data_IF_156600731467
#
_entry.id   IF_156600731467
#
_cell.length_a   1.000
_cell.length_b   1.000
_cell.length_c   1.000
_cell.angle_alpha   90.00
_cell.angle_beta   90.00
_cell.angle_gamma   90.00
#
_symmetry.space_group_name_H-M   'P 1'
#
loop_
_entity.id
_entity.type
_entity.pdbx_description
1 polymer ?
#
# COMPACT_ATOMS: atom_id res chain seq x y z
N UNK A 1 -29.74 21.98 -7.81
CA UNK A 1 -29.76 20.25 -7.10
C UNK A 1 -29.04 19.86 -7.22
N UNK A 2 -28.05 18.96 -6.41
CA UNK A 2 -26.77 18.67 -6.24
C UNK A 2 -27.38 16.67 -6.91
N UNK A 3 -26.31 16.03 -7.49
CA UNK A 3 -26.76 14.90 -7.86
C UNK A 3 -25.81 13.96 -7.51
N UNK A 4 -25.86 12.49 -7.72
CA UNK A 4 -24.95 11.63 -7.73
C UNK A 4 -24.04 11.73 -8.26
N UNK A 5 -23.10 10.94 -8.32
CA UNK A 5 -21.86 10.66 -9.35
C UNK A 5 -21.88 9.02 -10.23
N UNK A 6 -22.01 9.43 -11.26
CA UNK A 6 -21.80 7.95 -12.37
C UNK A 6 -21.49 7.17 -11.74
N UNK A 7 -21.56 6.16 -11.82
CA UNK A 7 -21.38 4.68 -11.58
C UNK A 7 -19.48 4.57 -12.43
N UNK A 8 -20.06 4.48 -13.90
CA UNK A 8 -19.32 4.77 -15.16
C UNK A 8 -17.95 5.16 -13.95
N UNK A 9 -16.26 5.01 -14.38
CA UNK A 9 -15.18 4.98 -14.65
C UNK A 9 -14.57 4.88 -15.84
N UNK A 10 -14.42 5.79 -16.80
CA UNK A 10 -14.71 7.19 -16.70
C UNK A 10 -15.62 7.58 -16.66
N UNK A 11 -16.62 8.70 -16.12
CA UNK A 11 -18.41 9.00 -16.38
C UNK A 11 -18.33 9.57 -17.56
N UNK A 12 -17.54 10.13 -18.05
CA UNK A 12 -16.85 10.66 -19.58
C UNK A 12 -15.75 10.71 -19.99
N UNK A 13 -15.53 9.80 -21.18
CA UNK A 13 -14.07 9.38 -22.00
C UNK A 13 -13.65 10.74 -22.49
N UNK A 14 -13.68 11.64 -22.76
CA UNK A 14 -13.70 13.05 -23.33
C UNK A 14 -13.11 13.98 -21.77
N UNK A 15 -13.34 13.48 -20.58
CA UNK A 15 -12.76 14.06 -19.11
C UNK A 15 -11.22 14.13 -19.08
N UNK A 16 -10.33 15.14 -18.93
CA UNK A 16 -9.17 14.71 -18.88
C UNK A 16 -8.63 13.74 -17.54
N UNK A 17 -7.28 12.76 -17.98
CA UNK A 17 -7.19 12.32 -17.12
C UNK A 17 -5.99 12.56 -16.29
N UNK A 18 -5.12 12.11 -14.74
CA UNK A 18 -4.45 12.55 -14.53
C UNK A 18 -3.56 11.78 -13.62
N UNK A 19 -2.34 11.52 -13.38
CA UNK A 19 -1.85 10.54 -12.15
C UNK A 19 -0.79 11.34 -10.96
N UNK A 20 -1.09 10.60 -10.18
CA UNK A 20 0.08 10.55 -8.89
C UNK A 20 1.09 9.54 -9.05
N UNK A 21 2.15 9.06 -8.78
CA UNK A 21 3.22 8.26 -8.79
C UNK A 21 3.25 8.64 -6.96
N UNK A 22 3.03 7.77 -6.32
CA UNK A 22 3.19 8.13 -4.58
C UNK A 22 4.33 7.63 -4.12
N UNK A 23 5.28 7.90 -3.48
CA UNK A 23 5.93 7.60 -2.20
C UNK A 23 5.47 7.34 -1.06
N UNK A 24 5.46 6.57 -0.13
CA UNK A 24 5.23 6.60 1.40
C UNK A 24 6.90 5.93 1.95
N UNK A 25 7.45 6.79 2.82
CA UNK A 25 9.03 6.67 3.33
C UNK A 25 9.67 6.79 2.10
N UNK A 26 10.53 5.91 1.80
CA UNK A 26 11.56 5.71 0.88
C UNK A 26 11.30 4.68 -0.20
N UNK A 27 9.86 4.21 -0.49
CA UNK A 27 9.41 3.42 -1.05
C UNK A 27 7.77 3.60 -1.96
N UNK A 28 7.95 2.99 -3.32
CA UNK A 28 6.78 3.36 -3.81
C UNK A 28 6.03 3.10 -3.35
N UNK A 29 4.68 3.55 -3.56
CA UNK A 29 3.68 3.10 -3.08
C UNK A 29 2.47 2.73 -4.31
N UNK A 30 2.61 3.12 -5.95
CA UNK A 30 2.25 2.87 -6.65
C UNK A 30 1.50 4.14 -7.53
N UNK A 31 0.80 4.20 -7.95
CA UNK A 31 0.05 5.12 -8.88
C UNK A 31 -1.94 5.28 -8.75
N UNK A 32 -2.02 6.37 -8.52
CA UNK A 32 -3.29 6.71 -8.36
C UNK A 32 -3.60 7.36 -9.88
N UNK A 33 -4.71 7.22 -10.51
CA UNK A 33 -5.60 7.95 -11.96
C UNK A 33 -6.71 8.27 -11.47
N UNK A 34 -6.56 9.70 -11.82
CA UNK A 34 -8.04 10.52 -11.52
C UNK A 34 -8.72 10.84 -12.97
N UNK A 35 -9.85 10.81 -12.93
CA UNK A 35 -10.66 11.61 -13.43
C UNK A 35 -11.16 12.97 -13.49
N UNK A 36 -11.08 14.24 -14.15
CA UNK A 36 -11.08 15.38 -13.57
C UNK A 36 -12.65 15.25 -14.66
N UNK A 37 -13.67 16.17 -14.04
CA UNK A 37 -14.93 16.41 -14.17
C UNK A 37 -14.99 17.79 -15.20
N UNK A 38 -14.05 18.09 -16.46
CA UNK A 38 -13.88 19.24 -17.05
C UNK A 38 -15.52 19.59 -17.49
N UNK A 39 -16.44 18.75 -17.77
CA UNK A 39 -17.81 18.92 -18.42
C UNK A 39 -18.64 19.14 -16.56
N UNK A 40 -18.17 19.35 -16.23
CA UNK A 40 -19.55 19.94 -14.85
C UNK A 40 -18.54 21.02 -14.42
N UNK A 41 -17.53 20.75 -14.17
CA UNK A 41 -16.39 21.45 -13.44
C UNK A 41 -15.54 22.06 -14.26
N UNK A 42 -15.38 22.93 -15.50
CA UNK A 42 -14.10 23.19 -15.91
C UNK A 42 -12.89 24.12 -15.37
N UNK A 43 -13.21 25.02 -14.83
CA UNK A 43 -11.98 25.56 -13.80
C UNK A 43 -11.36 25.01 -13.42
N UNK A 44 -12.07 24.68 -12.40
CA UNK A 44 -11.59 23.74 -11.33
C UNK A 44 -10.45 22.30 -11.56
N UNK A 45 -11.21 21.81 -12.88
CA UNK A 45 -10.22 20.56 -13.55
C UNK A 45 -8.98 21.14 -13.70
N UNK A 46 -9.56 22.17 -14.66
CA UNK A 46 -7.82 22.95 -15.90
C UNK A 46 -7.19 23.54 -14.60
N UNK A 47 -7.63 23.96 -13.33
CA UNK A 47 -6.59 24.21 -12.72
C UNK A 47 -5.85 23.02 -12.01
N UNK A 48 -6.46 21.75 -11.54
CA UNK A 48 -5.49 20.75 -11.35
C UNK A 48 -4.73 20.13 -12.05
N UNK A 49 -5.24 19.98 -13.75
CA UNK A 49 -4.51 19.23 -14.18
C UNK A 49 -3.11 20.13 -14.74
N UNK A 50 -3.55 21.51 -14.70
CA UNK A 50 -2.11 22.32 -15.22
C UNK A 50 -1.00 22.20 -13.62
N UNK A 51 -1.74 22.16 -12.91
CA UNK A 51 -0.81 21.38 -11.28
C UNK A 51 0.09 20.38 -11.56
N UNK A 52 -0.82 19.36 -11.85
CA UNK A 52 -0.22 18.14 -12.35
C UNK A 52 0.66 18.21 -13.36
N UNK A 53 0.21 18.79 -14.47
CA UNK A 53 1.64 18.85 -15.83
C UNK A 53 2.95 20.20 -15.26
N UNK A 54 2.53 21.12 -14.14
CA UNK A 54 3.40 22.07 -13.98
C UNK A 54 3.53 22.89 -15.17
N UNK A 55 2.67 23.13 -16.11
CA UNK A 55 2.84 24.12 -17.82
C UNK A 55 3.06 25.12 -17.67
N UNK A 56 2.12 25.77 -15.92
CA UNK A 56 1.74 27.44 -16.02
C UNK A 56 3.31 28.04 -15.31
N UNK A 57 3.88 27.42 -15.14
CA UNK A 57 5.85 27.62 -14.19
C UNK A 57 5.77 28.48 -12.86
N UNK A 58 5.70 29.25 -12.92
CA UNK A 58 6.18 29.87 -11.12
C UNK A 58 4.95 30.54 -10.69
N UNK A 59 4.60 30.42 -9.84
CA UNK A 59 3.31 31.02 -9.15
C UNK A 59 3.51 32.45 -8.68
N UNK A 60 2.69 33.34 -8.41
CA UNK A 60 2.89 35.10 -8.72
C UNK A 60 3.10 35.04 -6.77
N UNK A 61 2.23 34.30 -6.09
CA UNK A 61 1.80 34.77 -4.54
C UNK A 61 3.19 33.92 -3.77
N UNK A 62 3.24 32.83 -4.63
CA UNK A 62 4.37 31.76 -3.38
C UNK A 62 5.82 32.08 -4.31
N UNK A 63 6.13 32.52 -5.25
CA UNK A 63 7.25 32.08 -5.80
C UNK A 63 7.52 30.94 -6.01
N UNK A 64 6.71 29.95 -6.00
CA UNK A 64 7.32 28.76 -6.04
C UNK A 64 6.71 27.98 -7.25
N UNK A 65 7.23 26.51 -8.33
CA UNK A 65 6.47 25.83 -9.32
C UNK A 65 4.88 25.70 -9.06
N UNK A 66 4.06 26.23 -9.96
CA UNK A 66 2.78 26.00 -10.06
C UNK A 66 2.54 24.25 -10.20
N UNK A 67 3.19 23.29 -9.31
CA UNK A 67 3.37 21.82 -9.85
C UNK A 67 3.24 21.16 -8.12
N UNK A 68 2.44 19.73 -8.68
CA UNK A 68 2.31 19.15 -7.33
C UNK A 68 3.48 18.13 -7.28
N UNK A 69 4.42 17.77 -8.11
CA UNK A 69 5.84 17.27 -8.04
C UNK A 69 6.18 17.13 -6.97
N UNK A 70 6.74 16.39 -6.24
CA UNK A 70 7.19 16.66 -4.43
C UNK A 70 6.40 17.21 -3.53
N UNK A 71 4.95 17.04 -3.68
CA UNK A 71 3.86 17.82 -2.74
C UNK A 71 3.36 16.50 -2.05
N UNK A 72 3.79 16.69 -0.42
CA UNK A 72 3.46 16.16 0.79
C UNK A 72 1.93 15.97 0.77
N UNK A 73 1.52 14.69 0.74
CA UNK A 73 -0.24 14.79 1.59
C UNK A 73 0.34 15.42 2.83
N UNK A 74 0.34 16.49 3.72
CA UNK A 74 0.18 16.51 4.90
C UNK A 74 -0.59 16.39 5.83
N UNK A 75 -1.70 16.32 5.91
CA UNK A 75 -2.62 15.88 6.70
C UNK A 75 -3.82 14.43 5.82
N UNK A 76 -3.68 13.60 6.63
CA UNK A 76 -4.44 12.25 6.79
C UNK A 76 -5.12 11.90 7.60
N UNK A 77 -6.50 11.96 7.68
CA UNK A 77 -7.78 11.41 8.67
C UNK A 77 -8.15 10.11 8.38
N UNK A 78 -8.05 8.98 9.02
CA UNK A 78 -8.28 7.56 8.78
C UNK A 78 -10.28 7.47 8.93
N UNK A 79 -10.84 6.75 7.87
CA UNK A 79 -12.29 7.01 7.66
C UNK A 79 -12.61 8.52 7.83
N UNK A 80 -11.98 9.09 7.01
CA UNK A 80 -12.51 10.57 6.31
C UNK A 80 -11.97 10.98 5.02
N UNK A 81 -10.74 11.41 5.16
CA UNK A 81 -9.81 11.62 3.60
C UNK A 81 -8.38 11.95 3.63
N UNK A 82 -7.39 11.66 2.78
CA UNK A 82 -6.00 12.27 2.25
C UNK A 82 -5.92 13.66 1.73
N UNK A 83 -5.31 14.44 2.47
CA UNK A 83 -5.32 16.10 1.99
C UNK A 83 -3.55 16.44 1.48
N UNK A 84 -3.63 16.92 0.12
CA UNK A 84 -2.38 17.67 -0.29
C UNK A 84 -2.55 18.70 -0.90
N UNK A 85 -1.89 19.17 -1.73
CA UNK A 85 -1.78 19.94 -2.84
C UNK A 85 -0.91 21.30 -2.29
N UNK A 86 -0.60 21.63 -1.11
CA UNK A 86 -0.07 22.40 -0.53
C UNK A 86 1.32 22.44 -0.95
N UNK A 87 1.93 23.02 -2.09
CA UNK A 87 3.35 22.70 -2.55
C UNK A 87 4.20 23.70 -1.69
N UNK A 88 3.71 25.00 -1.33
CA UNK A 88 4.49 25.79 -1.32
C UNK A 88 5.19 25.91 0.29
N UNK A 89 4.43 25.58 1.15
CA UNK A 89 4.33 25.30 2.82
C UNK A 89 4.49 24.00 3.25
N UNK A 90 3.82 22.97 2.34
CA UNK A 90 3.81 21.63 2.79
C UNK A 90 3.16 21.45 3.80
N UNK A 91 2.15 22.22 4.74
CA UNK A 91 1.57 22.13 5.86
C UNK A 91 0.38 22.32 5.96
N UNK A 92 0.12 22.96 4.92
CA UNK A 92 -1.88 23.32 4.56
C UNK A 92 -2.08 24.63 4.84
N UNK A 93 -0.91 25.16 5.38
CA UNK A 93 -0.84 27.21 4.87
C UNK A 93 -0.84 27.41 3.52
N UNK A 94 -0.31 27.12 2.57
CA UNK A 94 0.43 27.63 1.86
C UNK A 94 -0.36 27.02 0.62
N UNK A 95 0.13 27.49 -0.60
CA UNK A 95 -0.82 26.78 -1.98
C UNK A 95 -1.09 28.18 -2.49
N UNK A 96 -1.11 28.22 -4.24
CA UNK A 96 -2.09 29.05 -5.07
C UNK A 96 -2.76 28.35 -6.35
N UNK A 97 -3.71 29.05 -6.83
CA UNK A 97 -3.91 28.60 -8.04
C UNK A 97 -3.39 28.98 -9.34
N UNK A 98 -3.68 28.06 -10.70
CA UNK A 98 -3.23 28.52 -11.68
C UNK A 98 -3.92 30.10 -11.97
N UNK A 99 -5.08 30.51 -11.61
CA UNK A 99 -5.54 31.80 -12.07
C UNK A 99 -5.11 32.85 -10.42
N UNK A 100 -4.50 32.86 -9.68
CA UNK A 100 -4.10 33.52 -8.74
C UNK A 100 -3.82 32.82 -7.32
N UNK A 101 -3.96 33.49 -5.96
CA UNK A 101 -3.69 32.70 -4.74
C UNK A 101 -4.85 32.53 -4.75
N UNK A 102 -6.39 32.28 -4.92
CA UNK A 102 -7.58 31.85 -4.58
C UNK A 102 -8.55 31.97 -6.32
N UNK A 103 -9.25 31.03 -6.16
CA UNK A 103 -10.88 31.33 -7.35
C UNK A 103 -11.92 30.65 -6.46
N UNK A 104 -13.23 31.12 -7.12
CA UNK A 104 -14.25 30.77 -6.69
C UNK A 104 -14.78 29.38 -6.61
N UNK A 105 -15.72 28.96 -6.26
CA UNK A 105 -16.35 27.99 -5.99
C UNK A 105 -17.44 27.25 -6.90
N UNK A 106 -16.93 26.97 -8.15
CA UNK A 106 -17.14 26.45 -9.37
C UNK A 106 -18.85 26.55 -9.60
N UNK A 107 -18.98 25.22 -8.79
CA UNK A 107 -20.08 24.54 -8.16
C UNK A 107 -20.39 23.86 -7.69
N UNK A 108 -21.75 23.59 -6.85
CA UNK A 108 -21.56 22.31 -6.04
C UNK A 108 -22.68 21.05 -6.66
N UNK A 109 -22.36 20.46 -8.06
CA UNK A 109 -23.17 20.02 -8.72
C UNK A 109 -23.29 18.63 -8.17
N UNK A 110 -21.77 18.17 -7.56
CA UNK A 110 -21.73 16.65 -6.85
C UNK A 110 -21.97 16.46 -5.64
N UNK A 111 -22.32 15.22 -5.30
CA UNK A 111 -22.42 14.88 -3.59
C UNK A 111 -21.13 14.12 -2.82
N UNK A 112 -20.81 14.37 -1.90
CA UNK A 112 -19.41 13.83 -1.32
C UNK A 112 -20.28 11.69 -0.94
N UNK A 113 -20.76 11.60 -1.71
CA UNK A 113 -21.50 9.96 -1.59
C UNK A 113 -20.88 9.36 -1.57
N UNK A 114 -19.26 9.04 -2.11
CA UNK A 114 -18.93 7.75 -2.13
C UNK A 114 -17.02 8.14 -1.81
N UNK A 115 -16.72 6.87 -1.50
CA UNK A 115 -14.95 6.74 -1.76
C UNK A 115 -14.39 7.12 -3.07
N UNK A 116 -13.40 7.52 -2.61
CA UNK A 116 -12.20 7.94 -4.09
C UNK A 116 -12.89 9.86 -4.68
N UNK A 117 -13.45 10.48 -4.16
CA UNK A 117 -13.99 11.15 -4.90
C UNK A 117 -12.68 12.96 -4.51
N UNK A 118 -12.46 13.00 -5.58
CA UNK A 118 -11.98 14.40 -5.53
C UNK A 118 -12.18 15.81 -5.21
N UNK A 119 -11.91 16.43 -4.12
CA UNK A 119 -12.49 17.85 -3.99
C UNK A 119 -11.54 18.76 -3.32
N UNK A 120 -11.94 20.14 -3.54
CA UNK A 120 -11.09 21.39 -3.27
C UNK A 120 -11.14 21.42 -1.73
N UNK A 121 -9.85 21.75 -1.04
CA UNK A 121 -9.63 22.08 -0.24
C UNK A 121 -10.03 23.38 0.29
N UNK A 122 -10.52 24.05 0.75
CA UNK A 122 -10.74 25.85 1.30
C UNK A 122 -10.82 25.96 2.74
N UNK A 123 -11.03 27.68 2.93
CA UNK A 123 -11.03 27.75 4.23
C UNK A 123 -12.21 29.08 4.15
N UNK A 124 -13.20 28.98 3.66
CA UNK A 124 -14.09 29.14 3.58
C UNK A 124 -14.68 29.65 2.26
N UNK A 125 -15.75 29.66 1.73
CA UNK A 125 -16.56 30.55 0.55
C UNK A 125 -15.76 31.03 -0.52
N UNK A 126 -15.81 30.65 -1.77
CA UNK A 126 -14.59 31.14 -2.57
C UNK A 126 -12.96 31.50 -2.00
N UNK A 127 -12.72 30.51 -1.35
CA UNK A 127 -10.78 30.34 -1.40
C UNK A 127 -10.81 29.14 -1.74
N UNK A 128 -10.74 28.74 -2.93
CA UNK A 128 -10.05 27.20 -3.72
C UNK A 128 -9.02 27.83 -4.33
N UNK A 129 -7.47 27.22 -3.61
CA UNK A 129 -6.23 27.26 -4.08
C UNK A 129 -5.74 25.95 -4.78
N UNK A 130 -4.86 25.77 -4.45
CA UNK A 130 -4.21 24.35 -5.26
C UNK A 130 -4.20 22.95 -4.01
N UNK A 131 -4.48 23.06 -2.86
CA UNK A 131 -4.94 22.06 -2.14
C UNK A 131 -6.44 21.37 -2.18
N UNK A 132 -6.02 20.13 -2.19
CA UNK A 132 -7.66 18.73 -2.71
C UNK A 132 -7.02 17.93 -1.28
N UNK A 133 -8.77 17.18 -1.69
CA UNK A 133 -8.80 15.86 -0.58
C UNK A 133 -8.91 15.07 -1.20
N UNK A 134 -9.33 13.93 -1.15
CA UNK A 134 -9.52 12.51 -1.50
C UNK A 134 -9.78 11.70 -0.42
N UNK A 135 -11.93 11.59 -0.72
CA UNK A 135 -12.46 10.70 0.62
C UNK A 135 -12.33 9.53 0.46
N UNK A 136 -12.40 8.49 1.53
CA UNK A 136 -12.14 7.67 1.87
C UNK A 136 -13.13 6.80 2.41
N UNK A 137 -14.28 7.32 3.01
CA UNK A 137 -15.38 7.00 2.97
C UNK A 137 -16.43 8.12 2.40
N UNK A 138 -18.09 8.09 2.96
CA UNK A 138 -18.95 9.02 2.27
C UNK A 138 -18.56 10.46 3.23
N UNK A 139 -18.67 11.40 2.71
CA UNK A 139 -18.46 13.22 3.49
C UNK A 139 -19.65 13.72 3.45
N UNK A 140 -21.00 13.51 3.47
CA UNK A 140 -22.08 14.44 3.10
C UNK A 140 -22.00 15.90 3.81
N UNK A 141 -21.12 15.75 5.08
CA UNK A 141 -21.10 16.81 5.80
C UNK A 141 -20.73 18.23 5.19
N UNK A 142 -19.72 17.85 4.16
CA UNK A 142 -18.58 18.59 3.16
C UNK A 142 -19.73 19.00 1.85
N UNK A 143 -21.32 18.65 1.47
CA UNK A 143 -22.06 19.23 0.32
C UNK A 143 -21.72 20.76 0.46
N UNK A 144 -22.16 20.92 -0.16
CA UNK A 144 -22.15 22.64 -0.95
C UNK A 144 -21.37 23.69 0.11
N UNK A 145 -20.53 22.93 0.24
CA UNK A 145 -18.92 23.44 0.67
C UNK A 145 -17.50 23.17 0.18
N UNK A 146 -16.98 22.38 -0.55
CA UNK A 146 -16.49 21.88 -1.03
C UNK A 146 -16.98 21.31 -2.31
N UNK A 147 -16.06 21.82 -3.34
CA UNK A 147 -16.42 21.21 -5.10
C UNK A 147 -15.83 19.80 -5.22
N UNK A 148 -16.67 19.47 -5.21
CA UNK A 148 -16.43 18.07 -5.93
C UNK A 148 -15.80 18.05 -7.28
N UNK A 149 -14.24 17.68 -7.90
CA UNK A 149 -14.25 17.76 -9.36
C UNK A 149 -13.60 16.77 -9.93
N UNK A 150 -13.58 15.76 -9.65
CA UNK A 150 -13.13 14.66 -10.22
C UNK A 150 -12.84 13.21 -8.95
N UNK A 151 -12.85 12.22 -9.91
CA UNK A 151 -12.68 10.44 -9.52
C UNK A 151 -11.78 9.69 -9.50
N UNK A 152 -10.99 8.95 -8.20
CA UNK A 152 -9.94 7.80 -8.74
C UNK A 152 -10.93 7.00 -9.50
N UNK A 153 -10.21 6.84 -10.98
CA UNK A 153 -10.58 5.68 -11.72
C UNK A 153 -9.65 4.26 -12.06
N UNK A 154 -8.25 4.56 -11.24
CA UNK A 154 -7.87 3.57 -10.79
C UNK A 154 -6.51 3.96 -9.51
N UNK A 155 -6.07 2.82 -8.84
CA UNK A 155 -4.84 2.93 -7.77
C UNK A 155 -5.74 3.69 -6.34
N UNK A 156 -6.46 3.43 -6.42
CA UNK A 156 -7.91 3.11 -5.29
C UNK A 156 -7.00 2.30 -3.94
N UNK A 157 -6.12 0.64 -4.31
CA UNK A 157 -5.52 0.66 -2.92
C UNK A 157 -4.24 1.25 -2.29
N UNK A 158 -3.73 2.14 -3.32
CA UNK A 158 -2.59 3.33 -2.88
C UNK A 158 -3.44 4.16 -1.94
N UNK A 159 -4.40 4.30 -1.80
CA UNK A 159 -5.54 5.43 -1.36
C UNK A 159 -5.66 4.92 -0.02
N UNK A 160 -6.27 3.41 0.25
CA UNK A 160 -6.17 2.75 1.33
C UNK A 160 -4.80 2.72 2.04
N UNK A 161 -3.35 2.72 1.12
CA UNK A 161 -2.61 2.63 1.83
C UNK A 161 -1.73 3.83 2.61
N UNK A 162 -2.28 4.79 1.75
CA UNK A 162 -2.17 5.95 2.81
C UNK A 162 -2.64 6.45 3.85
N UNK A 163 -4.11 6.32 3.59
CA UNK A 163 -4.93 6.07 5.07
C UNK A 163 -4.78 5.21 6.04
N UNK A 164 -3.58 4.62 5.89
CA UNK A 164 -3.60 3.29 6.57
C UNK A 164 -2.36 3.71 7.72
N UNK A 165 -1.45 4.86 7.00
CA UNK A 165 -0.33 5.30 8.04
C UNK A 165 -0.56 5.93 9.09
N UNK A 166 -0.10 5.32 10.01
CA UNK A 166 0.33 6.51 11.46
C UNK A 166 0.07 7.84 11.08
N UNK A 167 -0.26 8.73 12.19
CA UNK A 167 -0.77 9.93 11.62
C UNK A 167 -0.12 10.76 13.15
N UNK A 168 0.57 12.21 13.13
CA UNK A 168 0.53 12.67 14.44
C UNK A 168 -0.25 13.63 14.33
N UNK A 169 -1.48 14.02 15.26
CA UNK A 169 -2.06 15.22 14.64
C UNK A 169 -2.55 15.47 13.42
N UNK A 170 -3.07 14.79 12.85
CA UNK A 170 -3.42 14.36 11.36
C UNK A 170 -2.21 14.34 10.43
N UNK A 171 -1.02 14.71 10.80
CA UNK A 171 -0.05 14.64 9.48
C UNK A 171 0.46 13.53 9.65
N UNK A 172 1.28 12.68 8.72
CA UNK A 172 1.30 11.18 8.76
C UNK A 172 3.14 11.39 9.08
N UNK A 173 3.46 9.73 9.87
CA UNK A 173 4.35 9.73 10.37
C UNK A 173 5.69 9.41 9.70
N UNK A 174 4.89 8.49 8.66
CA UNK A 174 6.31 8.62 7.60
C UNK A 174 5.93 9.55 6.06
N UNK A 175 6.67 10.08 5.38
CA UNK A 175 6.38 11.13 4.60
C UNK A 175 5.62 10.21 3.36
N UNK A 176 4.59 11.20 3.21
CA UNK A 176 4.08 10.80 2.14
C UNK A 176 3.75 11.99 0.54
N UNK A 177 4.42 11.81 -0.14
CA UNK A 177 4.49 12.10 -1.47
C UNK A 177 4.12 12.09 -2.75
N UNK A 178 3.44 13.24 -3.52
CA UNK A 178 3.62 12.81 -4.95
C UNK A 178 4.83 12.82 -5.63
N UNK A 179 5.27 11.59 -5.86
CA UNK A 179 7.18 11.76 -6.19
C UNK A 179 6.78 12.18 -7.78
N UNK A 180 5.98 11.72 -8.55
CA UNK A 180 5.49 12.36 -9.96
C UNK A 180 4.37 12.70 -10.07
N UNK A 181 3.66 13.34 -11.42
CA UNK A 181 2.70 13.54 -11.46
C UNK A 181 2.72 14.18 -13.12
N UNK A 182 0.89 14.36 -13.76
CA UNK A 182 1.29 14.55 -15.19
C UNK A 182 -0.15 14.27 -15.23
N UNK A 183 -0.76 14.52 -16.60
CA UNK A 183 -1.43 13.96 -17.40
C UNK A 183 -1.66 13.07 -17.87
N UNK A 184 -2.27 12.17 -18.35
CA UNK A 184 -2.05 11.16 -18.75
C UNK A 184 -3.32 10.58 -20.07
N UNK A 185 -2.54 10.06 -21.24
CA UNK A 185 -3.60 10.28 -22.42
C UNK A 185 -3.98 8.75 -22.72
N UNK A 186 -4.39 9.47 -23.45
CA UNK A 186 -5.36 7.74 -24.73
C UNK A 186 -4.28 6.98 -24.87
N UNK A 187 -3.97 5.71 -24.63
CA UNK A 187 -3.05 5.22 -25.27
C UNK A 187 -1.96 4.70 -24.36
N UNK A 188 -1.65 5.78 -23.20
CA UNK A 188 -0.72 5.67 -22.02
C UNK A 188 -1.29 4.42 -21.15
N UNK A 189 0.37 3.65 -21.08
CA UNK A 189 0.19 2.86 -19.70
C UNK A 189 -0.38 3.20 -18.78
N UNK A 190 -1.33 2.51 -18.13
CA UNK A 190 -2.24 3.25 -16.54
C UNK A 190 -1.06 3.25 -15.33
N UNK A 191 -0.01 2.92 -15.50
CA UNK A 191 1.27 3.31 -14.58
C UNK A 191 1.83 1.96 -14.69
N UNK A 192 3.50 2.16 -14.18
CA UNK A 192 4.16 0.91 -14.69
C UNK A 192 3.86 -0.15 -13.81
N UNK A 193 4.09 -1.44 -15.07
CA UNK A 193 4.81 -2.11 -14.36
C UNK A 193 5.77 -2.08 -13.06
N UNK A 194 5.55 -1.86 -12.23
CA UNK A 194 6.30 -1.14 -11.07
C UNK A 194 7.93 -1.00 -10.92
N UNK A 195 8.07 0.64 -10.93
CA UNK A 195 9.38 1.19 -11.51
C UNK A 195 10.83 0.18 -11.34
N UNK A 196 10.91 -0.86 -10.48
CA UNK A 196 11.34 -1.89 -10.39
C UNK A 196 11.64 -2.49 -12.14
N UNK A 197 12.93 -2.68 -12.60
CA UNK A 197 13.06 -3.53 -13.84
C UNK A 197 12.87 -4.70 -14.16
N UNK A 198 11.28 -4.87 -13.56
CA UNK A 198 11.32 -6.49 -13.09
C UNK A 198 10.13 -7.60 -14.04
N UNK A 199 9.88 -6.49 -14.84
CA UNK A 199 8.70 -6.73 -16.04
C UNK A 199 7.62 -7.26 -15.63
N UNK A 200 7.20 -7.03 -14.50
CA UNK A 200 5.38 -7.21 -13.89
C UNK A 200 4.71 -6.76 -14.54
N UNK A 201 4.08 -6.57 -15.94
CA UNK A 201 3.03 -6.16 -16.55
C UNK A 201 1.79 -6.11 -15.43
N UNK A 202 0.96 -6.66 -14.82
CA UNK A 202 0.10 -6.74 -13.56
C UNK A 202 -0.25 -5.50 -12.83
N UNK A 203 -1.19 -4.76 -12.45
CA UNK A 203 -2.11 -3.77 -11.81
C UNK A 203 -1.43 -4.10 -10.01
N UNK A 204 -0.65 -3.60 -9.49
CA UNK A 204 0.01 -3.45 -7.88
C UNK A 204 -1.74 -4.18 -7.25
N UNK A 205 -3.09 -3.28 -7.63
CA UNK A 205 -4.19 -3.88 -6.89
C UNK A 205 -4.66 -4.77 -7.75
N UNK A 206 -5.84 -5.63 -7.22
CA UNK A 206 -6.51 -6.59 -8.21
C UNK A 206 -7.34 -5.39 -8.74
N UNK A 207 -8.16 -4.82 -7.75
CA UNK A 207 -9.60 -4.09 -8.63
C UNK A 207 -8.90 -3.31 -9.17
N UNK A 208 -7.68 -2.86 -9.70
CA UNK A 208 -7.49 -2.60 -11.34
C UNK A 208 -6.91 -3.53 -12.10
N UNK A 209 -6.91 -4.62 -12.29
CA UNK A 209 -6.71 -5.25 -13.03
C UNK A 209 -8.38 -5.58 -14.35
N UNK A 210 -7.94 -5.94 -15.08
CA UNK A 210 -9.14 -6.76 -16.45
C UNK A 210 -9.08 -8.27 -15.71
N UNK A 211 -9.05 -8.89 -14.78
CA UNK A 211 -9.00 -10.26 -14.35
C UNK A 211 -10.15 -10.61 -14.10
N UNK A 212 -11.12 -12.10 -14.78
CA UNK A 212 -11.41 -12.56 -13.79
C UNK A 212 -11.92 -12.90 -12.94
N UNK A 213 -11.75 -12.76 -11.75
CA UNK A 213 -11.37 -13.21 -10.09
C UNK A 213 -12.20 -14.31 -10.17
N UNK A 214 -12.81 -15.01 -10.76
CA UNK A 214 -13.64 -16.38 -10.58
C UNK A 214 -13.02 -17.60 -11.73
N UNK A 215 -12.02 -16.45 -12.54
CA UNK A 215 -10.96 -18.15 -13.43
C UNK A 215 -9.84 -18.07 -12.60
N UNK A 216 -10.25 -19.19 -11.63
CA UNK A 216 -9.27 -19.72 -11.03
C UNK A 216 -7.61 -20.08 -11.20
N UNK A 217 -7.42 -20.60 -12.86
CA UNK A 217 -6.76 -20.84 -13.75
C UNK A 217 -5.89 -19.48 -14.12
N UNK A 218 -6.51 -18.86 -14.39
CA UNK A 218 -5.96 -17.52 -15.06
C UNK A 218 -5.79 -16.43 -13.72
N UNK A 219 -6.20 -16.61 -12.52
CA UNK A 219 -5.55 -16.15 -11.05
C UNK A 219 -4.06 -16.77 -11.21
N UNK A 220 -4.43 -17.79 -10.91
CA UNK A 220 -3.20 -18.83 -10.31
C UNK A 220 -2.09 -18.34 -11.54
N UNK A 221 -2.07 -18.54 -12.75
CA UNK A 221 -1.22 -18.18 -13.72
C UNK A 221 -0.83 -16.38 -13.55
N UNK A 222 -1.18 -15.71 -12.85
CA UNK A 222 -0.83 -14.68 -12.81
C UNK A 222 0.04 -13.99 -11.25
N UNK A 223 -0.54 -15.07 -10.32
CA UNK A 223 0.19 -15.18 -9.23
C UNK A 223 1.47 -15.67 -9.64
N UNK A 224 1.07 -17.23 -9.57
CA UNK A 224 2.57 -17.78 -10.30
C UNK A 224 3.58 -16.81 -10.93
N UNK A 225 3.61 -16.02 -11.92
CA UNK A 225 4.50 -15.07 -12.44
C UNK A 225 4.69 -13.88 -11.78
N UNK A 226 3.89 -13.30 -10.76
CA UNK A 226 4.46 -12.34 -10.11
C UNK A 226 5.15 -13.44 -8.91
N UNK A 227 4.60 -14.24 -8.13
CA UNK A 227 5.94 -14.80 -7.68
C UNK A 227 7.14 -14.97 -8.03
N UNK A 228 7.08 -15.74 -9.63
CA UNK A 228 8.40 -15.95 -10.00
C UNK A 228 9.68 -15.07 -10.13
N UNK A 229 9.16 -13.60 -10.68
CA UNK A 229 9.63 -12.37 -10.28
C UNK A 229 10.07 -12.16 -8.80
N UNK A 230 9.32 -11.63 -8.12
CA UNK A 230 9.58 -12.13 -6.57
C UNK A 230 10.73 -13.23 -6.36
N UNK A 231 10.87 -14.20 -6.79
CA UNK A 231 12.12 -15.18 -6.88
C UNK A 231 13.15 -14.79 -7.41
N UNK A 232 13.09 -14.51 -8.54
CA UNK A 232 14.18 -13.81 -9.28
C UNK A 232 14.94 -12.86 -8.13
N UNK A 233 14.07 -11.86 -7.74
CA UNK A 233 14.36 -10.49 -7.08
C UNK A 233 15.04 -11.02 -5.84
N UNK A 234 14.42 -12.01 -5.40
CA UNK A 234 14.97 -12.88 -3.90
C UNK A 234 16.42 -13.22 -4.39
N UNK A 235 16.52 -13.89 -5.24
CA UNK A 235 18.29 -14.40 -6.15
C UNK A 235 19.46 -13.77 -6.35
N UNK A 236 18.65 -12.37 -6.63
CA UNK A 236 19.52 -10.89 -6.80
C UNK A 236 19.59 -9.77 -5.38
N UNK A 237 19.22 -10.70 -4.88
CA UNK A 237 19.19 -10.10 -2.74
C UNK A 237 18.25 -9.04 -2.72
N UNK A 238 17.36 -8.65 -3.47
CA UNK A 238 16.69 -7.34 -2.89
C UNK A 238 15.67 -7.97 -2.74
N UNK A 239 15.50 -8.25 -1.46
CA UNK A 239 14.24 -8.93 -0.10
C UNK A 239 13.54 -7.80 -0.11
N UNK A 240 13.16 -6.85 -0.14
CA UNK A 240 12.11 -5.73 0.00
C UNK A 240 11.05 -5.55 -0.87
N UNK A 241 12.21 -6.05 -2.76
CA UNK A 241 11.14 -5.82 -3.86
C UNK A 241 10.46 -7.24 -3.72
N UNK A 242 11.31 -8.00 -3.12
CA UNK A 242 10.95 -9.77 -3.36
C UNK A 242 9.55 -9.54 -2.48
N UNK A 243 9.60 -9.32 -1.27
CA UNK A 243 8.27 -8.83 -0.47
C UNK A 243 6.86 -8.66 -1.33
N UNK A 244 7.47 -7.32 -2.03
CA UNK A 244 6.41 -6.34 -2.56
C UNK A 244 5.67 -7.64 -3.71
N UNK A 245 6.77 -8.35 -4.53
CA UNK A 245 5.96 -9.36 -5.25
C UNK A 245 5.36 -10.35 -4.37
N UNK A 246 5.44 -10.81 -3.58
CA UNK A 246 4.93 -11.76 -2.76
C UNK A 246 3.50 -11.79 -2.26
N UNK A 247 4.18 -10.60 -1.66
CA UNK A 247 2.75 -9.63 -1.51
C UNK A 247 1.45 -9.41 -2.40
N UNK A 248 2.16 -8.91 -3.48
CA UNK A 248 0.94 -8.66 -4.70
C UNK A 248 0.65 -10.20 -5.53
N UNK A 249 0.86 -11.46 -5.17
CA UNK A 249 0.82 -12.35 -5.23
C UNK A 249 -0.05 -12.67 -4.59
N UNK A 250 0.09 -12.41 -3.30
CA UNK A 250 -0.96 -12.81 -2.43
C UNK A 250 -2.25 -11.65 -2.67
N UNK A 251 -2.63 -10.76 -2.72
CA UNK A 251 -3.70 -9.93 -3.04
C UNK A 251 -4.15 -10.42 -4.00
N UNK A 252 -3.88 -10.91 -5.37
CA UNK A 252 -4.76 -11.68 -5.95
C UNK A 252 -5.57 -12.81 -5.95
N UNK A 253 -4.32 -13.39 -4.78
CA UNK A 253 -5.01 -14.97 -4.64
C UNK A 253 -6.26 -15.42 -3.53
N UNK A 254 -6.26 -13.68 -2.83
CA UNK A 254 -6.95 -13.50 -1.66
C UNK A 254 -8.47 -13.03 -2.23
N UNK A 255 -8.47 -11.86 -3.29
CA UNK A 255 -9.62 -11.57 -3.88
C UNK A 255 -10.73 -12.69 -4.87
N UNK A 256 -9.44 -13.27 -5.40
CA UNK A 256 -10.19 -14.55 -6.09
C UNK A 256 -10.72 -15.86 -4.93
N UNK A 257 -10.17 -16.36 -3.70
CA UNK A 257 -10.70 -16.69 -2.59
C UNK A 257 -11.62 -16.36 -2.00
N UNK A 258 -11.95 -15.27 -1.76
CA UNK A 258 -13.56 -14.73 -1.57
C UNK A 258 -14.57 -14.35 -2.51
N UNK A 259 -14.23 -15.13 -3.68
CA UNK A 259 -15.23 -15.49 -5.04
C UNK A 259 -15.25 -16.81 -5.36
N UNK A 260 -14.59 -17.47 -4.76
CA UNK A 260 -14.40 -18.83 -5.43
C UNK A 260 -15.16 -19.34 -4.06
N UNK A 261 -15.98 -20.98 -4.31
CA UNK A 261 -16.17 -21.87 -3.55
C UNK A 261 -15.11 -22.82 -2.92
N UNK A 262 -15.15 -23.48 -1.80
CA UNK A 262 -13.90 -23.77 -1.11
C UNK A 262 -13.26 -24.69 -1.77
N UNK A 263 -14.26 -25.65 -2.66
CA UNK A 263 -13.34 -26.85 -3.66
C UNK A 263 -12.20 -25.44 -4.39
N UNK A 264 -12.75 -24.82 -4.82
CA UNK A 264 -11.80 -24.55 -5.72
C UNK A 264 -10.91 -23.06 -5.27
N UNK A 265 -10.66 -22.37 -4.07
CA UNK A 265 -10.07 -22.23 -2.97
C UNK A 265 -8.78 -22.89 -2.65
N UNK A 266 -8.40 -24.04 -2.70
CA UNK A 266 -7.73 -25.38 -2.51
C UNK A 266 -6.73 -25.27 -3.28
N UNK A 267 -7.46 -24.62 -4.82
CA UNK A 267 -6.32 -24.52 -5.48
C UNK A 267 -5.30 -23.65 -5.32
N UNK A 268 -5.23 -22.36 -4.57
CA UNK A 268 -5.04 -21.24 -4.41
C UNK A 268 -4.06 -21.39 -3.44
N UNK A 269 -4.51 -22.04 -2.14
CA UNK A 269 -3.08 -22.28 -1.43
C UNK A 269 -2.16 -23.03 -1.12
N UNK A 270 -1.62 -23.66 -2.39
CA UNK A 270 0.01 -24.37 -2.74
C UNK A 270 0.78 -22.69 -2.99
N UNK A 271 0.12 -22.24 -3.62
CA UNK A 271 0.87 -20.60 -4.06
C UNK A 271 0.96 -19.82 -3.04
N UNK A 272 -0.27 -19.59 -2.26
CA UNK A 272 0.17 -18.73 -1.01
C UNK A 272 0.91 -19.31 -0.15
N UNK A 273 0.83 -20.14 0.14
CA UNK A 273 1.99 -20.97 1.11
C UNK A 273 3.24 -20.86 0.60
N UNK A 274 3.63 -21.32 -0.83
CA UNK A 274 4.92 -20.66 -0.97
C UNK A 274 5.48 -19.08 -1.24
N UNK A 275 4.36 -18.18 -1.49
CA UNK A 275 4.24 -16.46 -0.92
C UNK A 275 4.86 -16.70 0.40
N UNK A 276 4.00 -16.77 1.35
CA UNK A 276 4.33 -16.52 2.73
C UNK A 276 5.74 -17.22 3.51
N UNK A 277 6.16 -19.01 2.70
CA UNK A 277 7.24 -19.00 2.71
C UNK A 277 8.48 -18.14 2.73
N UNK A 278 8.00 -18.08 1.47
CA UNK A 278 9.16 -16.94 0.79
C UNK A 278 9.75 -15.70 1.49
N UNK A 279 8.15 -14.76 1.99
CA UNK A 279 8.17 -13.90 2.24
C UNK A 279 9.07 -13.98 3.92
N UNK A 280 8.75 -14.94 4.72
CA UNK A 280 9.27 -15.10 6.00
C UNK A 280 10.47 -15.22 5.99
N UNK A 281 11.14 -15.76 4.62
CA UNK A 281 12.53 -15.96 4.33
C UNK A 281 13.67 -14.38 3.91
N UNK A 282 12.49 -14.05 3.47
CA UNK A 282 12.94 -12.48 3.27
C UNK A 282 13.51 -11.62 4.45
N UNK A 283 11.95 -11.73 5.34
CA UNK A 283 12.13 -10.74 6.80
C UNK A 283 13.43 -11.78 7.80
N UNK A 284 13.76 -13.20 7.39
CA UNK A 284 14.41 -12.94 8.53
C UNK A 284 16.13 -12.99 7.73
N UNK A 285 16.10 -12.95 6.14
CA UNK A 285 17.11 -11.77 5.59
C UNK A 285 17.51 -10.61 6.63
N UNK A 286 16.31 -9.61 6.21
CA UNK A 286 16.10 -8.31 7.23
C UNK A 286 16.37 -8.26 8.34
N UNK A 287 16.45 -9.51 8.92
CA UNK A 287 16.31 -9.02 10.58
C UNK A 287 14.91 -9.11 11.06
N UNK A 288 14.04 -8.51 10.39
CA UNK A 288 12.58 -8.33 10.84
C UNK A 288 11.66 -9.43 11.68
N UNK A 289 12.18 -9.69 13.01
CA UNK A 289 11.77 -11.14 13.42
C UNK A 289 10.26 -11.58 13.54
N UNK A 290 9.25 -10.17 13.77
CA UNK A 290 8.34 -10.28 14.10
C UNK A 290 7.83 -10.49 12.70
N UNK A 291 7.40 -10.15 11.99
CA UNK A 291 7.21 -9.79 10.70
C UNK A 291 7.90 -11.53 9.96
N UNK A 292 8.58 -11.83 9.85
CA UNK A 292 9.06 -13.51 9.81
C UNK A 292 7.95 -14.21 10.56
N UNK A 293 7.72 -14.19 12.34
CA UNK A 293 6.61 -15.14 13.13
C UNK A 293 5.58 -14.91 12.28
N UNK A 294 5.10 -13.79 11.71
CA UNK A 294 3.63 -13.42 11.36
C UNK A 294 3.39 -14.83 9.91
N UNK A 295 4.29 -14.17 9.35
CA UNK A 295 4.42 -14.22 7.71
C UNK A 295 4.35 -16.40 7.90
N UNK A 296 5.30 -16.82 8.97
CA UNK A 296 5.39 -18.30 9.26
C UNK A 296 4.21 -19.16 9.83
N UNK A 297 3.58 -18.04 10.57
CA UNK A 297 1.77 -18.16 11.02
C UNK A 297 0.77 -18.14 9.80
N UNK A 298 0.83 -17.61 9.15
CA UNK A 298 -0.05 -17.90 7.78
C UNK A 298 0.08 -18.83 7.22
N UNK A 299 1.34 -19.43 7.03
CA UNK A 299 1.99 -20.57 6.27
C UNK A 299 1.66 -21.82 6.95
N UNK A 300 1.28 -21.75 8.21
CA UNK A 300 1.30 -22.58 9.47
C UNK A 300 -0.09 -23.11 9.02
N UNK A 301 -0.96 -22.02 9.29
CA UNK A 301 -2.60 -21.93 9.26
C UNK A 301 -3.03 -22.95 8.22
N UNK A 302 -1.92 -22.38 6.54
CA UNK A 302 -2.34 -23.45 5.48
C UNK A 302 -1.92 -24.83 5.61
N UNK A 303 -0.44 -24.93 6.17
CA UNK A 303 -0.20 -26.44 6.68
C UNK A 303 0.43 -26.17 7.53
N UNK A 304 -0.46 -27.14 8.54
CA UNK A 304 -0.04 -27.18 9.81
C UNK A 304 1.32 -28.26 10.35
N UNK A 305 1.78 -28.96 9.00
CA UNK A 305 2.81 -30.05 9.14
C UNK A 305 4.05 -29.20 8.54
N UNK A 306 3.92 -28.53 8.00
CA UNK A 306 5.04 -27.39 7.41
C UNK A 306 6.57 -27.54 7.85
N UNK A 307 7.38 -28.65 7.42
CA UNK A 307 8.56 -28.63 8.24
C UNK A 307 9.32 -27.43 8.51
N UNK A 308 9.16 -26.42 6.97
CA UNK A 308 10.12 -24.97 6.29
C UNK A 308 9.04 -23.99 7.32
N UNK A 309 8.34 -24.07 7.30
CA UNK A 309 7.22 -22.86 8.41
C UNK A 309 7.85 -22.70 9.70
N UNK A 310 7.67 -23.95 10.28
CA UNK A 310 8.11 -24.31 11.65
C UNK A 310 9.83 -23.75 11.71
N UNK A 311 10.34 -24.27 11.20
CA UNK A 311 12.29 -24.17 10.83
C UNK A 311 12.29 -22.38 11.12
N UNK A 312 11.91 -22.12 9.77
CA UNK A 312 11.53 -20.38 9.92
C UNK A 312 11.33 -19.60 11.02
N UNK A 313 10.02 -20.18 11.45
CA UNK A 313 9.57 -19.16 12.68
C UNK A 313 10.30 -19.62 14.24
N UNK A 314 10.71 -20.62 14.43
CA UNK A 314 11.84 -20.66 14.91
C UNK A 314 13.31 -20.15 14.69
N UNK A 315 13.78 -19.84 14.32
CA UNK A 315 14.77 -18.97 13.59
C UNK A 315 14.48 -17.40 14.43
N UNK A 316 13.13 -16.86 13.51
CA UNK A 316 12.30 -15.66 14.59
C UNK A 316 12.68 -15.28 15.73
N UNK A 317 12.15 -16.10 16.31
CA UNK A 317 11.52 -16.66 17.88
C UNK A 317 13.01 -16.14 18.56
N UNK A 318 14.09 -17.33 17.77
CA UNK A 318 15.78 -16.69 18.11
C UNK A 318 16.19 -15.19 18.20
N UNK A 319 15.58 -14.89 17.08
CA UNK A 319 16.28 -13.64 16.87
C UNK A 319 15.39 -12.34 18.02
N UNK A 320 13.80 -12.52 18.40
CA UNK A 320 13.10 -12.27 19.21
C UNK A 320 13.52 -12.46 20.98
N UNK A 321 15.12 -13.70 21.22
CA UNK A 321 15.46 -13.97 22.26
C UNK A 321 14.23 -15.26 22.89
N UNK A 322 13.26 -14.95 22.10
CA UNK A 322 11.94 -16.11 22.41
C UNK A 322 12.25 -17.49 22.51
N UNK A 323 13.59 -18.24 23.27
CA UNK A 323 13.73 -19.69 22.82
C UNK A 323 13.26 -20.83 23.14
N UNK A 324 12.54 -20.60 24.32
CA UNK A 324 11.22 -21.48 24.76
C UNK A 324 10.30 -21.63 23.14
N UNK A 325 10.01 -20.53 22.79
CA UNK A 325 9.05 -20.89 21.24
C UNK A 325 9.61 -21.70 20.41
N UNK A 326 10.89 -21.03 20.24
CA UNK A 326 12.04 -22.01 19.48
C UNK A 326 11.84 -23.21 19.27
N UNK A 327 11.75 -23.44 21.03
CA UNK A 327 12.37 -24.99 21.12
C UNK A 327 10.67 -25.94 20.69
N UNK A 328 9.73 -25.09 21.17
CA UNK A 328 8.23 -25.89 20.66
C UNK A 328 8.17 -26.18 19.08
N UNK A 329 8.50 -24.96 17.87
CA UNK A 329 8.47 -25.69 17.08
C UNK A 329 9.33 -26.21 16.71
N UNK A 330 10.70 -26.25 17.01
CA UNK A 330 12.02 -26.69 16.13
C UNK A 330 11.55 -28.54 16.86
N UNK A 331 11.12 -28.72 18.22
CA UNK A 331 10.48 -30.25 18.35
C UNK A 331 9.59 -30.82 17.98
N UNK A 332 8.66 -29.76 17.22
CA UNK A 332 7.28 -30.06 16.04
C UNK A 332 7.77 -30.87 14.87
N UNK A 333 8.73 -29.73 14.07
CA UNK A 333 9.47 -29.69 13.03
C UNK A 333 9.90 -31.12 13.01
N UNK A 334 10.87 -31.43 13.56
CA UNK A 334 11.67 -32.93 14.41
C UNK A 334 10.82 -34.03 14.63
N UNK A 335 9.76 -34.18 14.80
CA UNK A 335 9.02 -34.86 15.19
C UNK A 335 7.82 -35.43 13.63
N UNK A 336 8.31 -34.27 12.71
CA UNK A 336 7.19 -34.64 11.65
C UNK A 336 8.65 -35.14 10.54
N UNK A 337 9.68 -34.80 10.65
CA UNK A 337 10.87 -35.20 9.70
C UNK A 337 12.09 -35.03 10.73
N UNK A 338 12.28 -35.95 11.57
CA UNK A 338 13.33 -36.45 12.53
C UNK A 338 14.68 -36.50 11.57
N UNK A 339 14.67 -37.13 10.34
CA UNK A 339 15.72 -37.15 9.59
C UNK A 339 16.42 -35.83 8.89
N UNK A 340 15.56 -34.96 8.94
CA UNK A 340 16.26 -33.34 8.92
C UNK A 340 17.36 -32.81 9.95
N UNK A 341 18.38 -32.99 9.40
CA UNK A 341 19.79 -32.65 10.18
C UNK A 341 19.80 -31.55 10.62
N UNK A 342 19.38 -30.24 9.69
CA UNK A 342 19.46 -28.96 9.75
C UNK A 342 18.63 -28.65 10.93
N UNK A 343 17.02 -29.10 10.92
CA UNK A 343 15.80 -29.02 12.17
C UNK A 343 16.77 -29.44 13.31
N UNK A 344 17.09 -31.25 13.85
CA UNK A 344 17.90 -31.44 14.79
C UNK A 344 19.33 -30.94 15.33
N UNK A 345 19.83 -30.06 14.52
CA UNK A 345 21.35 -29.45 15.17
C UNK A 345 20.83 -28.25 15.46
N UNK A 346 19.67 -27.50 15.21
CA UNK A 346 19.24 -26.54 15.02
C UNK A 346 18.64 -26.58 17.00
N UNK A 347 17.64 -27.41 17.01
CA UNK A 347 17.10 -27.80 17.74
C UNK A 347 18.20 -28.41 19.43
N UNK A 348 18.89 -28.68 19.29
CA UNK A 348 20.16 -29.01 20.23
C UNK A 348 20.98 -27.66 20.58
N UNK A 349 21.26 -26.89 19.39
CA UNK A 349 21.61 -25.35 20.18
C UNK A 349 20.86 -24.67 20.22
N UNK A 350 19.37 -24.47 20.09
CA UNK A 350 18.33 -24.22 21.19
C UNK A 350 18.54 -24.62 22.92
N UNK A 351 18.45 -26.02 22.53
CA UNK A 351 18.51 -26.50 23.76
C UNK A 351 19.75 -26.52 24.48
N UNK A 352 20.67 -26.18 24.44
CA UNK A 352 21.89 -25.67 25.07
C UNK A 352 21.93 -24.45 25.12
N UNK A 353 21.05 -23.04 24.63
CA UNK A 353 21.33 -22.18 25.08
C UNK A 353 19.87 -21.69 26.35
N UNK A 354 19.26 -22.26 26.07
CA UNK A 354 18.46 -22.22 27.15
C UNK A 354 18.92 -22.83 28.63
N UNK A 355 19.45 -24.05 28.31
CA UNK A 355 19.71 -24.46 30.08
C UNK A 355 21.03 -23.43 30.30
N UNK A 356 21.83 -22.80 29.40
CA UNK A 356 23.23 -21.81 29.69
C UNK A 356 22.48 -20.58 30.12
N UNK A 357 21.04 -20.06 29.77
CA UNK A 357 19.70 -18.98 30.42
C UNK A 357 20.07 -19.44 31.98
N UNK A 358 19.19 -20.63 32.00
CA UNK A 358 18.75 -21.09 33.56
C UNK A 358 20.07 -20.70 34.42
N UNK A 359 21.15 -20.88 33.96
CA UNK A 359 22.31 -21.52 34.94
C UNK A 359 22.64 -19.83 35.24
N UNK A 360 22.83 -19.42 34.19
CA UNK A 360 23.02 -17.48 34.68
C UNK A 360 22.02 -17.53 35.39
N UNK A 361 20.59 -17.20 35.03
CA UNK A 361 19.52 -16.71 36.05
C UNK A 361 19.89 -17.49 37.54
N UNK A 362 19.92 -18.80 37.84
CA UNK A 362 20.25 -19.46 39.05
C UNK A 362 21.14 -18.90 39.92
N UNK A 363 22.57 -18.64 39.13
CA UNK A 363 23.92 -17.79 39.64
C UNK A 363 23.41 -16.21 40.19
N UNK A 364 22.78 -15.44 39.19
CA UNK A 364 22.28 -14.11 39.83
C UNK A 364 21.54 -14.17 41.09
N UNK A 365 20.31 -15.48 40.90
CA UNK A 365 19.76 -15.32 42.23
C UNK A 365 20.59 -15.91 42.94
N UNK A 366 21.30 -16.86 43.13
CA UNK A 366 21.88 -17.25 44.70
C UNK A 366 23.40 -15.90 45.09
N UNK A 367 23.50 -15.19 44.10
CA UNK A 367 24.33 -13.81 44.33
C UNK A 367 23.40 -12.76 45.36
N UNK A 368 22.02 -12.93 44.77
CA UNK A 368 21.01 -11.47 45.37
C UNK A 368 20.52 -12.19 46.71
N UNK A 369 21.11 -13.08 47.01
CA UNK A 369 20.95 -13.46 49.07
C UNK A 369 21.98 -14.36 49.45
N UNK A 370 22.93 -14.12 48.85
CA UNK A 370 23.53 -14.09 49.87
C UNK A 370 24.60 -13.02 49.59
#
# INVERSE_FOLDING_TARGET
MSHPIPTDKPTNPENPRVFFDVDIGEERAGRIVFELFVDITPKTAENFRALCTGEKGIGKSTEKPLHFKGCPFHRIIKKFMIQGGDFSNHNGTGGESIYGEKFEDENFHYMHDKVGLLSMANAGPNTNGSQFFITTVPTPHLDNKHVVFGQVIKGMGVIKLLESIDTNEDAPVKPCVIADCGEHKDGDSWGPASGDSSGDTHPDFPEDSDVDFKDVDQVLSLAEDVKNIGNSLFKNQDWKAAINKYSKSLRYLEVSGELLEEAAQKKLEPTALSCFLNTAACYLKLQLWQDAVDSCNEAIELDKANTKALFRRAQAWQGLKENPKAMIDLKKAHGIAPEDKAVGNELKRVQLKIQEEKEKEKKIYAKMFA
#
